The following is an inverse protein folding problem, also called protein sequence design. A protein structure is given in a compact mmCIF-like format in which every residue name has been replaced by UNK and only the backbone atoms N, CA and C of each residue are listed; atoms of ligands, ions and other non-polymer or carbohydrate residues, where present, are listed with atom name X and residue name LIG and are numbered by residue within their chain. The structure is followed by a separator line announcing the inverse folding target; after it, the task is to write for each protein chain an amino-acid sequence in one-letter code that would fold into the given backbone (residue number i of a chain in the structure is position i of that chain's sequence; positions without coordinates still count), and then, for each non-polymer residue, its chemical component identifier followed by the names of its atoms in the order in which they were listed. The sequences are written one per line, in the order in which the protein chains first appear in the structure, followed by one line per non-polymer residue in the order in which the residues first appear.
data_IF_625050337648
#
_entry.id   IF_625050337648
#
_cell.length_a   1.000
_cell.length_b   1.000
_cell.length_c   1.000
_cell.angle_alpha   90.00
_cell.angle_beta   90.00
_cell.angle_gamma   90.00
#
_symmetry.space_group_name_H-M   'P 1'
#
loop_
_entity.id
_entity.type
_entity.pdbx_description
1 polymer ?
#
# COMPACT_ATOMS: atom_id res chain seq x y z
N UNK A 1 11.00 -3.32 0.92
CA UNK A 1 9.63 -3.92 0.41
C UNK A 1 9.44 -2.14 1.28
N UNK A 2 7.81 -1.73 0.77
CA UNK A 2 7.56 -0.33 0.80
C UNK A 2 7.49 0.29 2.00
N UNK A 3 6.78 -0.58 3.22
CA UNK A 3 6.35 -0.47 4.62
C UNK A 3 7.99 -0.35 5.55
N UNK A 4 8.56 -1.48 5.06
CA UNK A 4 9.79 -0.94 5.59
C UNK A 4 10.82 -0.27 5.12
N UNK A 5 10.53 0.43 3.45
CA UNK A 5 11.61 1.82 3.13
C UNK A 5 10.90 2.60 4.08
N UNK A 6 9.42 3.26 3.96
CA UNK A 6 9.00 4.26 4.33
C UNK A 6 9.18 4.25 6.22
N UNK A 7 9.00 2.98 6.87
CA UNK A 7 9.70 3.13 8.60
C UNK A 7 11.11 2.91 8.50
N UNK A 8 11.72 3.15 7.53
CA UNK A 8 13.39 3.50 7.75
C UNK A 8 13.37 4.65 7.11
N UNK A 9 12.78 5.42 6.52
CA UNK A 9 12.98 6.62 5.38
C UNK A 9 12.32 7.76 7.07
N UNK A 10 11.05 7.58 7.80
CA UNK A 10 10.77 8.28 8.74
C UNK A 10 11.67 8.08 9.87
N UNK A 11 12.00 7.00 10.19
CA UNK A 11 13.61 6.60 11.49
C UNK A 11 14.60 7.38 11.23
N UNK A 12 15.54 7.70 9.64
CA UNK A 12 16.61 8.64 9.39
C UNK A 12 16.00 10.12 9.59
N UNK A 13 14.79 10.34 9.24
CA UNK A 13 14.38 11.88 9.28
C UNK A 13 14.49 12.56 10.42
N UNK A 14 13.42 11.50 11.37
CA UNK A 14 13.27 11.86 13.03
C UNK A 14 14.51 12.24 13.54
N UNK A 15 15.87 11.60 13.10
CA UNK A 15 17.13 11.84 14.05
C UNK A 15 17.59 13.04 13.65
N UNK A 16 17.01 13.89 12.45
CA UNK A 16 17.78 15.29 11.72
C UNK A 16 17.14 16.64 12.90
N UNK A 17 17.99 17.08 13.23
CA UNK A 17 17.18 18.51 13.87
C UNK A 17 16.28 19.14 12.72
N UNK A 18 15.36 19.96 13.55
CA UNK A 18 14.38 20.40 12.64
C UNK A 18 14.51 21.40 11.74
N UNK A 19 15.63 22.26 12.23
CA UNK A 19 16.38 23.65 11.55
C UNK A 19 16.52 22.45 10.37
N UNK A 20 17.42 21.46 9.74
CA UNK A 20 18.36 21.46 8.86
C UNK A 20 17.40 20.36 8.16
N UNK A 21 16.35 19.91 8.33
CA UNK A 21 15.60 19.06 8.34
C UNK A 21 14.95 19.01 6.98
N UNK A 22 14.84 20.40 5.77
CA UNK A 22 14.48 20.43 4.50
C UNK A 22 15.27 20.48 3.79
N UNK A 23 16.84 20.53 4.24
CA UNK A 23 17.80 20.19 3.11
C UNK A 23 18.51 18.88 3.66
N UNK A 24 18.50 18.28 4.47
CA UNK A 24 19.05 16.90 4.64
C UNK A 24 18.47 15.80 4.72
N UNK A 25 16.85 15.93 5.43
CA UNK A 25 15.73 14.89 4.90
C UNK A 25 16.26 14.19 3.46
N UNK A 26 15.35 15.31 2.78
CA UNK A 26 15.32 14.64 1.14
C UNK A 26 16.88 13.69 0.07
N UNK A 27 17.92 14.29 1.04
CA UNK A 27 19.05 13.56 0.89
C UNK A 27 19.74 12.66 1.74
N UNK A 28 19.07 11.73 2.30
CA UNK A 28 19.19 10.64 3.37
C UNK A 28 18.45 9.39 2.35
N UNK A 29 19.81 8.69 2.43
CA UNK A 29 19.87 7.00 2.07
C UNK A 29 18.43 6.78 1.95
N UNK A 30 17.41 6.70 3.24
CA UNK A 30 16.17 6.12 3.40
C UNK A 30 15.12 6.87 2.87
N UNK A 31 15.43 8.23 2.55
CA UNK A 31 14.19 8.78 1.86
C UNK A 31 14.48 8.22 0.32
N UNK A 32 15.73 8.50 0.11
CA UNK A 32 16.13 7.53 -1.52
C UNK A 32 15.56 7.00 -1.93
N UNK A 33 15.84 6.01 -0.98
CA UNK A 33 15.11 4.45 -1.53
C UNK A 33 13.91 4.53 -1.28
N UNK A 34 12.79 5.16 -0.35
CA UNK A 34 11.43 5.18 -0.67
C UNK A 34 11.19 5.96 -2.03
N UNK A 35 11.78 7.29 -2.59
CA UNK A 35 11.16 7.42 -3.77
C UNK A 35 11.67 6.93 -4.47
N UNK A 36 12.64 6.16 -4.62
CA UNK A 36 13.26 5.14 -5.77
C UNK A 36 11.54 3.70 -5.78
N UNK A 37 11.48 3.94 -4.43
CA UNK A 37 10.23 2.50 -4.86
C UNK A 37 9.04 2.58 -5.08
N UNK A 38 8.82 4.12 -4.72
CA UNK A 38 7.79 5.04 -5.06
C UNK A 38 7.48 5.13 -6.65
N UNK A 39 8.65 5.63 -7.29
CA UNK A 39 8.69 5.97 -8.68
C UNK A 39 8.82 4.51 -9.47
N UNK A 40 8.95 3.57 -8.83
CA UNK A 40 8.72 2.12 -9.13
C UNK A 40 7.07 1.63 -9.30
N UNK A 41 6.78 2.08 -8.26
CA UNK A 41 5.30 1.58 -8.41
C UNK A 41 4.62 2.77 -9.42
N UNK A 42 4.69 4.03 -9.70
CA UNK A 42 4.57 4.75 -10.71
C UNK A 42 4.25 4.48 -12.22
N UNK A 43 5.64 3.74 -12.53
CA UNK A 43 5.96 3.54 -13.10
C UNK A 43 5.21 1.89 -14.21
N UNK A 44 5.05 1.24 -12.67
CA UNK A 44 3.69 0.23 -13.27
C UNK A 44 2.44 0.54 -13.18
N UNK A 45 2.06 1.36 -12.04
CA UNK A 45 0.42 1.28 -12.43
C UNK A 45 -0.03 2.64 -13.20
N UNK A 46 1.15 3.60 -13.85
CA UNK A 46 0.78 4.71 -14.56
C UNK A 46 -0.03 4.43 -15.99
N UNK A 47 0.26 3.14 -16.43
CA UNK A 47 -0.23 3.09 -17.95
C UNK A 47 -1.34 2.00 -17.93
N UNK A 48 -1.25 1.32 -16.74
CA UNK A 48 -2.80 1.02 -16.33
C UNK A 48 -3.96 1.60 -15.92
N UNK A 49 -3.19 2.51 -15.16
CA UNK A 49 -4.71 4.21 -14.94
C UNK A 49 -4.82 4.38 -16.09
N UNK A 50 -3.83 5.09 -16.99
CA UNK A 50 -4.29 6.09 -17.95
C UNK A 50 -5.28 4.95 -19.31
N UNK A 51 -4.62 3.65 -19.32
CA UNK A 51 -5.55 2.65 -20.19
C UNK A 51 -6.95 2.63 -19.39
N UNK A 52 -6.87 2.20 -18.11
CA UNK A 52 -8.34 2.32 -17.80
C UNK A 52 -9.47 3.53 -17.85
N UNK A 53 -8.24 4.73 -17.49
CA UNK A 53 -9.73 5.73 -18.16
C UNK A 53 -9.80 5.78 -19.15
N UNK A 54 -8.79 5.68 -20.40
CA UNK A 54 -8.83 5.95 -21.94
C UNK A 54 -10.43 4.99 -22.53
N UNK A 55 -9.89 3.56 -21.98
CA UNK A 55 -10.96 2.98 -21.81
C UNK A 55 -12.54 3.20 -21.96
N UNK A 56 -12.86 3.14 -20.73
CA UNK A 56 -13.82 4.09 -19.60
C UNK A 56 -14.49 5.22 -20.41
N UNK A 57 -13.68 5.73 -21.29
CA UNK A 57 -13.86 7.47 -21.79
C UNK A 57 -14.24 7.06 -23.20
N UNK A 58 -13.91 5.87 -23.61
CA UNK A 58 -14.40 5.50 -25.46
C UNK A 58 -15.59 4.74 -25.69
N UNK A 59 -15.78 3.80 -24.19
CA UNK A 59 -17.06 2.60 -24.27
C UNK A 59 -17.37 2.84 -22.78
N UNK A 60 -18.81 3.05 -23.04
CA UNK A 60 -19.70 3.37 -21.68
C UNK A 60 -20.06 1.74 -20.85
N UNK A 61 -20.05 0.90 -21.89
CA UNK A 61 -19.92 -0.52 -21.61
C UNK A 61 -19.13 -1.32 -21.14
N UNK A 62 -17.95 -0.29 -21.36
CA UNK A 62 -16.56 -1.45 -20.75
C UNK A 62 -17.14 -1.75 -19.42
N UNK A 63 -17.06 -3.29 -19.16
CA UNK A 63 -16.77 -3.93 -17.76
C UNK A 63 -15.59 -3.65 -17.10
N UNK A 64 -15.73 -2.39 -15.61
CA UNK A 64 -14.83 -2.07 -15.22
C UNK A 64 -14.12 -3.44 -14.13
N UNK A 65 -13.19 -3.51 -13.98
CA UNK A 65 -12.32 -4.58 -12.59
C UNK A 65 -12.81 -4.16 -11.53
N UNK A 66 -13.11 -5.25 -10.80
CA UNK A 66 -13.64 -5.35 -9.34
C UNK A 66 -12.40 -5.28 -8.50
N UNK A 67 -11.51 -4.74 -8.51
CA UNK A 67 -10.02 -4.21 -7.99
C UNK A 67 -10.32 -3.10 -7.09
N UNK A 68 -9.29 -3.17 -6.20
CA UNK A 68 -8.91 -1.70 -5.34
C UNK A 68 -8.61 -0.45 -6.00
N UNK A 69 -7.28 -1.04 -7.04
CA UNK A 69 -7.19 -0.19 -8.02
C UNK A 69 -8.66 0.64 -8.56
N UNK A 70 -9.23 0.16 -9.19
CA UNK A 70 -10.19 0.57 -9.76
C UNK A 70 -11.60 1.85 -8.62
N UNK A 71 -11.68 0.85 -7.91
CA UNK A 71 -12.30 1.62 -6.31
C UNK A 71 -11.82 2.93 -6.17
N UNK A 72 -10.12 3.09 -6.36
CA UNK A 72 -9.34 4.48 -5.85
C UNK A 72 -9.69 5.11 -7.50
N UNK A 73 -9.97 4.43 -8.24
CA UNK A 73 -10.24 5.60 -9.15
C UNK A 73 -11.26 6.13 -10.04
N UNK A 74 -12.51 5.65 -9.25
CA UNK A 74 -14.19 5.67 -9.07
C UNK A 74 -14.25 6.63 -8.14
N UNK A 75 -13.38 6.69 -6.90
CA UNK A 75 -13.64 7.38 -5.98
C UNK A 75 -12.82 8.54 -6.10
N UNK A 76 -12.29 9.01 -7.13
CA UNK A 76 -11.32 10.22 -7.08
C UNK A 76 -12.11 11.04 -8.19
N UNK A 77 -12.89 10.54 -9.27
CA UNK A 77 -14.12 11.38 -9.47
C UNK A 77 -13.31 12.40 -10.67
N UNK A 78 -12.00 11.88 -11.13
CA UNK A 78 -11.37 12.49 -12.13
C UNK A 78 -10.54 13.87 -11.60
N UNK A 79 -10.65 14.04 -10.30
CA UNK A 79 -10.02 15.41 -9.42
C UNK A 79 -8.91 15.29 -9.32
N UNK A 80 -8.26 13.85 -8.84
CA UNK A 80 -7.02 14.09 -8.48
C UNK A 80 -5.97 13.26 -9.84
N UNK A 81 -4.34 13.57 -9.33
CA UNK A 81 -3.43 13.31 -10.13
C UNK A 81 -3.31 11.30 -10.51
N UNK A 82 -2.67 11.29 -11.30
CA UNK A 82 -2.24 9.97 -11.26
C UNK A 82 -1.78 9.91 -10.36
N UNK A 83 -0.83 10.40 -10.04
CA UNK A 83 0.52 10.18 -8.91
C UNK A 83 0.19 9.98 -7.23
N UNK A 84 -1.32 10.93 -6.79
CA UNK A 84 -2.13 11.16 -5.73
C UNK A 84 -2.61 9.37 -5.86
N UNK A 85 -3.13 8.84 -7.09
CA UNK A 85 -4.08 7.44 -7.13
C UNK A 85 -2.95 6.06 -6.82
N UNK A 86 -1.53 6.78 -7.33
CA UNK A 86 -0.65 6.03 -6.62
C UNK A 86 -0.40 5.61 -5.59
N UNK A 87 -0.11 6.70 -4.98
CA UNK A 87 0.15 7.13 -3.67
C UNK A 87 -1.12 6.34 -2.63
N UNK A 88 -2.25 6.64 -3.16
CA UNK A 88 -3.62 5.90 -2.47
C UNK A 88 -3.42 4.43 -2.32
N UNK A 89 -2.92 3.95 -3.18
CA UNK A 89 -2.61 2.31 -3.88
C UNK A 89 -1.66 2.31 -2.61
N UNK A 90 -0.57 2.96 -2.54
CA UNK A 90 0.49 2.18 -1.52
C UNK A 90 0.59 3.03 -0.28
N UNK A 91 -0.30 3.43 0.18
CA UNK A 91 -0.84 3.88 1.60
C UNK A 91 -1.78 2.67 1.72
N UNK A 92 -2.94 1.68 0.69
CA UNK A 92 -3.28 1.05 1.40
C UNK A 92 -2.77 -0.15 1.82
N UNK A 93 -2.03 -0.15 0.93
CA UNK A 93 -0.78 -1.65 0.55
C UNK A 93 0.19 -1.80 1.96
N UNK A 94 0.57 -0.24 2.67
CA UNK A 94 1.63 -0.27 3.63
C UNK A 94 0.13 -0.46 5.29
N UNK A 95 -0.92 0.09 4.96
CA UNK A 95 -1.96 -0.20 5.74
C UNK A 95 -2.41 -1.74 6.23
N UNK A 96 -2.73 -2.30 5.06
CA UNK A 96 -3.19 -4.41 4.88
C UNK A 96 -1.46 -5.03 5.16
N UNK A 97 -1.03 -4.66 4.54
CA UNK A 97 0.42 -5.80 4.79
C UNK A 97 0.54 -6.12 6.06
N UNK A 98 1.20 -5.56 6.80
CA UNK A 98 1.81 -5.67 8.07
C UNK A 98 1.01 -6.21 9.00
N UNK A 99 -0.44 -5.40 9.15
CA UNK A 99 -1.73 -5.59 10.15
C UNK A 99 -2.25 -7.18 10.02
N UNK A 100 -1.93 -7.48 8.57
CA UNK A 100 -2.93 -9.06 8.34
C UNK A 100 -1.84 -9.98 8.70
N UNK A 101 -0.18 -10.24 8.22
CA UNK A 101 1.07 -10.61 8.41
C UNK A 101 0.65 -10.70 10.55
N UNK A 102 0.80 -9.80 10.87
CA UNK A 102 0.57 -10.06 12.30
C UNK A 102 -0.21 -10.58 13.44
N UNK A 103 -1.81 -10.40 12.62
CA UNK A 103 -3.17 -11.05 13.09
C UNK A 103 -2.53 -12.87 12.56
N UNK A 104 -2.19 -13.28 11.51
CA UNK A 104 -2.30 -14.54 11.01
C UNK A 104 -0.63 -15.33 12.20
N UNK A 105 0.15 -14.27 12.13
CA UNK A 105 1.25 -15.12 13.23
C UNK A 105 0.83 -14.84 14.33
N UNK A 106 -0.12 -13.90 15.11
CA UNK A 106 -0.23 -14.12 16.55
C UNK A 106 -1.69 -15.25 16.61
N UNK A 107 -2.65 -15.11 15.43
CA UNK A 107 -3.32 -16.46 15.54
C UNK A 107 -2.42 -17.31 15.70
N UNK A 108 -1.69 -18.22 14.79
CA UNK A 108 -0.91 -19.29 14.67
C UNK A 108 -0.29 -19.44 15.87
N UNK A 109 0.57 -18.45 16.72
CA UNK A 109 0.94 -19.34 17.86
C UNK A 109 0.03 -19.42 19.28
N UNK A 110 -1.04 -18.41 18.68
CA UNK A 110 -2.33 -18.64 20.16
C UNK A 110 -2.96 -19.98 19.85
N UNK A 111 -2.72 -20.47 18.91
CA UNK A 111 -3.59 -21.79 18.33
C UNK A 111 -2.61 -23.21 19.03
N UNK A 112 -1.31 -22.58 18.69
CA UNK A 112 -0.35 -23.89 18.98
C UNK A 112 0.01 -23.70 20.40
N UNK A 113 -0.34 -22.68 21.29
CA UNK A 113 -0.14 -21.82 22.59
C UNK A 113 -1.40 -22.94 23.63
N UNK A 114 -2.47 -23.13 22.54
CA UNK A 114 -3.81 -23.50 22.99
C UNK A 114 -4.86 -24.30 22.34
N UNK A 115 -3.87 -25.64 21.91
CA UNK A 115 -4.47 -26.97 20.96
C UNK A 115 -6.16 -27.21 21.03
N UNK A 116 -7.02 -26.62 22.73
CA UNK A 116 -7.98 -26.87 23.15
C UNK A 116 -9.12 -25.99 21.70
N UNK A 117 -8.30 -24.93 21.24
CA UNK A 117 -9.14 -24.13 20.15
C UNK A 117 -9.29 -24.86 18.83
N UNK A 118 -8.52 -25.90 18.51
CA UNK A 118 -8.46 -26.27 17.20
C UNK A 118 -9.34 -27.08 16.94
N UNK A 119 -10.04 -28.42 17.39
CA UNK A 119 -11.22 -29.03 16.92
C UNK A 119 -12.34 -28.10 16.72
N UNK A 120 -12.64 -27.08 17.77
CA UNK A 120 -13.95 -26.35 17.86
C UNK A 120 -14.10 -25.83 16.18
N UNK A 121 -12.91 -24.98 16.21
CA UNK A 121 -12.44 -24.17 14.92
C UNK A 121 -12.48 -25.02 13.66
N UNK A 122 -12.34 -26.23 13.39
CA UNK A 122 -12.52 -27.23 12.43
C UNK A 122 -13.85 -27.80 12.31
N UNK A 123 -14.54 -27.80 13.47
CA UNK A 123 -15.89 -28.26 13.39
C UNK A 123 -16.83 -26.43 12.49
N UNK A 124 -16.40 -25.31 13.21
CA UNK A 124 -17.06 -24.02 12.47
C UNK A 124 -16.37 -24.20 10.77
N UNK A 125 -15.66 -24.49 10.55
CA UNK A 125 -15.59 -24.67 9.14
C UNK A 125 -15.77 -25.31 8.28
N UNK A 126 -16.53 -26.56 8.63
CA UNK A 126 -17.21 -27.83 8.12
C UNK A 126 -18.81 -27.60 7.65
#
# INVERSE_FOLDING_TARGET
MYPVDLFNAVTAVKKINPWLEPFLAPRTPGVLTLCKREQQAKNVLRPIIEQRIAVKAKDPEWKEPEDVLQWIINRSMGKVSIDDIVGSQLTLIFAAIDTTSTTVTNTMFTLVSKPEYIKPLQEEIR
#
